data_IF_177515359784
#
_entry.id   IF_177515359784
#
_cell.length_a   1.000
_cell.length_b   1.000
_cell.length_c   1.000
_cell.angle_alpha   90.00
_cell.angle_beta   90.00
_cell.angle_gamma   90.00
#
_symmetry.space_group_name_H-M   'P 1'
#
loop_
_entity.id
_entity.type
_entity.pdbx_description
1 polymer ?
#
# COMPACT_ATOMS: atom_id res chain seq x y z
N UNK A 1 -20.92 -10.27 5.19
CA UNK A 1 -21.75 -10.96 4.48
C UNK A 1 -22.45 -10.25 3.27
N UNK A 2 -22.21 -10.39 2.05
CA UNK A 2 -22.73 -9.83 0.84
C UNK A 2 -23.86 -10.20 1.23
N UNK A 3 -25.42 -10.14 0.89
CA UNK A 3 -26.36 -10.74 1.13
C UNK A 3 -26.85 -11.25 -0.66
N UNK A 4 -26.53 -12.20 -0.61
CA UNK A 4 -26.71 -12.60 -2.17
C UNK A 4 -27.76 -13.02 -2.70
N UNK A 5 -29.41 -13.06 -1.54
CA UNK A 5 -30.31 -13.74 -1.75
C UNK A 5 -31.71 -12.76 -2.86
N UNK A 6 -30.92 -11.02 -2.24
CA UNK A 6 -32.05 -9.66 -2.29
C UNK A 6 -31.67 -9.66 -4.40
N UNK A 7 -32.90 -9.64 -5.23
CA UNK A 7 -33.05 -8.81 -6.73
C UNK A 7 -32.96 -7.76 -6.44
N UNK A 8 -32.34 -6.76 -7.13
CA UNK A 8 -31.82 -5.55 -7.00
C UNK A 8 -33.87 -5.05 -7.44
N UNK A 9 -34.41 -3.94 -7.46
CA UNK A 9 -36.03 -3.63 -7.55
C UNK A 9 -34.95 -2.74 -8.93
N UNK A 10 -36.57 -3.04 -9.80
CA UNK A 10 -36.27 -3.00 -11.44
C UNK A 10 -35.33 -1.40 -11.58
N UNK A 11 -36.41 -0.36 -10.68
CA UNK A 11 -36.26 1.08 -10.52
C UNK A 11 -34.76 1.04 -10.43
N UNK A 12 -34.08 0.63 -9.04
CA UNK A 12 -32.75 0.75 -8.76
C UNK A 12 -31.52 0.10 -9.85
N UNK A 13 -32.51 -0.92 -10.46
CA UNK A 13 -31.34 -1.37 -11.85
C UNK A 13 -31.54 -0.34 -12.92
N UNK A 14 -32.32 -0.08 -13.17
CA UNK A 14 -32.40 0.92 -14.60
C UNK A 14 -31.58 1.93 -13.96
N UNK A 15 -31.17 2.46 -12.55
CA UNK A 15 -30.74 4.04 -12.31
C UNK A 15 -28.78 3.71 -12.53
N UNK A 16 -28.97 2.18 -12.13
CA UNK A 16 -27.90 1.52 -12.11
C UNK A 16 -27.06 1.94 -13.56
N UNK A 17 -27.96 0.76 -14.61
CA UNK A 17 -27.52 1.00 -16.34
C UNK A 17 -27.68 2.76 -16.68
N UNK A 18 -28.71 3.39 -16.09
CA UNK A 18 -28.28 4.75 -16.36
C UNK A 18 -26.79 5.17 -16.58
N UNK A 19 -26.27 5.32 -14.86
CA UNK A 19 -24.85 5.69 -14.79
C UNK A 19 -23.75 4.79 -15.35
N UNK A 20 -24.39 3.71 -15.12
CA UNK A 20 -22.95 2.52 -15.97
C UNK A 20 -22.93 3.19 -17.50
N UNK A 21 -23.90 3.32 -18.23
CA UNK A 21 -23.73 4.06 -19.24
C UNK A 21 -23.13 5.58 -19.46
N UNK A 22 -23.38 6.19 -18.64
CA UNK A 22 -22.27 8.33 -18.43
C UNK A 22 -20.71 7.23 -18.18
N UNK A 23 -20.31 6.16 -17.93
CA UNK A 23 -18.07 5.93 -17.26
C UNK A 23 -18.04 5.69 -18.79
N UNK A 24 -16.75 5.97 -18.52
CA UNK A 24 -15.97 6.63 -19.47
C UNK A 24 -15.80 5.21 -20.69
N UNK A 25 -15.73 5.33 -21.98
CA UNK A 25 -15.33 4.11 -22.46
C UNK A 25 -14.00 3.68 -22.58
N UNK A 26 -13.79 2.18 -22.30
CA UNK A 26 -12.91 1.50 -22.05
C UNK A 26 -12.80 1.41 -20.50
N UNK A 27 -13.87 1.83 -19.50
CA UNK A 27 -13.48 1.56 -18.24
C UNK A 27 -13.58 0.38 -17.44
N UNK A 28 -14.49 -0.51 -18.32
CA UNK A 28 -14.58 -1.90 -18.00
C UNK A 28 -13.49 -2.95 -18.99
N UNK A 29 -12.80 -2.19 -19.15
CA UNK A 29 -11.83 -2.54 -20.19
C UNK A 29 -10.46 -3.49 -19.62
N UNK A 30 -9.99 -4.91 -19.83
CA UNK A 30 -9.06 -5.68 -19.21
C UNK A 30 -7.64 -5.10 -19.80
N UNK A 31 -6.63 -4.39 -18.80
CA UNK A 31 -5.44 -3.90 -19.09
C UNK A 31 -4.44 -4.98 -18.58
N UNK A 32 -4.55 -6.07 -17.81
CA UNK A 32 -3.42 -6.86 -17.63
C UNK A 32 -4.11 -7.54 -16.37
N UNK A 33 -2.89 -8.79 -16.00
CA UNK A 33 -3.47 -10.15 -15.02
C UNK A 33 -2.56 -9.86 -14.06
N UNK A 34 -2.87 -10.57 -12.29
CA UNK A 34 -2.50 -10.91 -11.53
C UNK A 34 -1.50 -11.97 -12.08
N UNK A 35 -0.03 -12.31 -11.46
CA UNK A 35 1.05 -13.68 -11.72
C UNK A 35 0.70 -13.84 -10.09
N UNK A 36 0.59 -13.03 -9.05
CA UNK A 36 0.99 -12.98 -7.72
C UNK A 36 -0.35 -13.03 -6.97
N UNK A 37 -0.80 -12.90 -5.80
CA UNK A 37 -1.75 -12.49 -4.99
C UNK A 37 -1.36 -10.96 -4.88
N UNK A 38 -2.17 -10.21 -5.16
CA UNK A 38 -1.98 -8.72 -4.53
C UNK A 38 -3.13 -8.58 -3.53
N UNK A 39 -2.20 -7.34 -2.19
CA UNK A 39 -3.57 -7.09 -1.24
C UNK A 39 -3.20 -5.82 -1.37
N UNK A 40 -4.14 -5.16 -1.20
CA UNK A 40 -4.78 -3.20 -0.82
C UNK A 40 -5.77 -3.12 0.22
N UNK A 41 -6.15 -4.45 1.14
CA UNK A 41 -7.07 -3.97 2.11
C UNK A 41 -6.38 -2.57 2.67
N UNK A 42 -7.56 -1.74 3.45
CA UNK A 42 -7.30 -0.62 3.86
C UNK A 42 -6.51 -0.73 5.55
N UNK A 43 -7.02 -1.64 6.11
CA UNK A 43 -6.13 -2.05 7.18
C UNK A 43 -4.74 -2.66 7.20
N UNK A 44 -4.26 -3.25 5.91
CA UNK A 44 -2.92 -3.74 5.67
C UNK A 44 -1.79 -2.63 5.46
N UNK A 45 -2.38 -2.07 4.02
CA UNK A 45 -1.76 -1.04 3.60
C UNK A 45 -1.31 0.40 4.54
N UNK A 46 -2.10 0.51 5.67
CA UNK A 46 -1.76 1.76 6.47
C UNK A 46 -1.27 0.97 7.84
N UNK A 47 -0.49 -0.35 8.14
CA UNK A 47 -0.24 -0.75 8.88
C UNK A 47 0.80 -2.00 8.56
N UNK A 48 1.13 -2.25 8.24
CA UNK A 48 2.28 -3.06 7.61
C UNK A 48 2.36 -3.00 5.86
N UNK A 49 3.97 -3.75 5.28
CA UNK A 49 4.23 -4.16 3.89
C UNK A 49 2.83 -5.01 3.63
N UNK A 50 2.43 -4.58 2.21
CA UNK A 50 1.35 -5.38 0.77
C UNK A 50 2.17 -5.63 -0.15
N UNK A 51 1.82 -6.98 -0.54
CA UNK A 51 2.43 -6.98 -2.12
C UNK A 51 2.05 -5.78 -2.85
N UNK A 52 0.78 -5.11 -3.30
CA UNK A 52 0.15 -4.16 -3.68
C UNK A 52 1.26 -2.62 -3.63
N UNK A 53 1.78 -2.63 -2.42
CA UNK A 53 1.89 -1.03 -1.91
C UNK A 53 3.39 -1.69 -2.25
N UNK A 54 4.65 -2.52 -2.25
CA UNK A 54 5.11 -2.94 -2.86
C UNK A 54 5.33 -2.93 -4.60
N UNK A 55 4.24 -3.21 -4.88
CA UNK A 55 4.24 -3.55 -6.51
C UNK A 55 4.42 -1.59 -6.72
N UNK A 56 3.44 -1.02 -6.13
CA UNK A 56 3.26 0.74 -6.63
C UNK A 56 5.02 1.32 -6.44
N UNK A 57 5.09 1.14 -5.05
CA UNK A 57 6.39 1.76 -5.19
C UNK A 57 7.81 1.22 -6.19
N UNK A 58 7.51 -0.14 -6.44
CA UNK A 58 8.09 -0.47 -7.43
C UNK A 58 8.34 0.50 -8.81
N UNK A 59 7.01 0.10 -9.24
CA UNK A 59 6.18 1.09 -10.24
C UNK A 59 7.28 2.14 -10.69
N UNK A 60 7.04 3.10 -8.95
CA UNK A 60 7.38 4.37 -8.86
C UNK A 60 8.80 4.73 -9.50
N UNK A 61 9.89 3.38 -9.22
CA UNK A 61 11.04 3.09 -9.15
C UNK A 61 11.51 3.19 -10.65
N UNK A 62 10.51 2.35 -11.25
CA UNK A 62 11.24 2.30 -12.49
C UNK A 62 10.34 3.44 -13.55
N UNK A 63 9.27 3.72 -13.11
CA UNK A 63 8.81 4.82 -13.98
C UNK A 63 10.22 5.88 -13.81
N UNK A 64 10.56 6.55 -12.68
CA UNK A 64 11.13 7.59 -13.10
C UNK A 64 12.63 7.34 -12.89
N UNK A 65 13.12 5.99 -12.93
CA UNK A 65 14.53 5.89 -12.95
C UNK A 65 15.03 6.28 -11.71
N UNK A 66 14.84 6.83 -10.21
CA UNK A 66 15.17 7.07 -9.07
C UNK A 66 15.95 5.76 -8.28
N UNK A 67 16.36 6.14 -7.23
CA UNK A 67 17.01 5.45 -6.73
C UNK A 67 16.46 4.65 -5.49
N UNK A 68 14.82 5.49 -4.90
CA UNK A 68 14.01 5.09 -3.83
C UNK A 68 12.77 5.59 -4.02
N UNK A 69 11.86 4.75 -4.04
CA UNK A 69 10.51 5.41 -4.07
C UNK A 69 9.63 5.16 -2.94
N UNK A 70 8.61 5.62 -2.46
CA UNK A 70 8.01 5.77 -1.36
C UNK A 70 6.65 5.74 -1.73
N UNK A 71 5.65 5.43 -1.40
CA UNK A 71 4.31 5.64 -1.17
C UNK A 71 3.70 5.85 -0.19
N UNK A 72 2.57 6.48 0.22
CA UNK A 72 1.87 6.14 1.35
C UNK A 72 1.02 4.97 1.54
N UNK A 73 0.53 4.36 2.31
CA UNK A 73 -0.91 3.28 2.46
C UNK A 73 -2.44 3.89 2.39
N UNK A 74 -1.89 5.42 2.78
CA UNK A 74 -3.66 6.21 2.29
C UNK A 74 -4.04 6.50 1.01
N UNK A 75 -2.77 6.23 0.05
CA UNK A 75 -2.75 6.47 -1.03
C UNK A 75 -3.91 5.18 -1.85
N UNK A 76 -3.57 4.32 -1.26
CA UNK A 76 -4.10 2.71 -1.91
C UNK A 76 -5.59 2.78 -1.22
N UNK A 77 -6.76 2.71 -2.24
CA UNK A 77 -8.16 3.01 -1.39
C UNK A 77 -9.04 1.88 -2.28
N UNK A 78 -8.48 0.60 -2.76
CA UNK A 78 -9.12 -0.27 -3.46
C UNK A 78 -10.25 -1.26 -2.45
N UNK A 79 -9.25 -1.39 -0.99
CA UNK A 79 -9.62 -2.82 -0.01
C UNK A 79 -9.91 -3.80 -0.79
N UNK A 80 -9.32 -4.17 -1.10
CA UNK A 80 -9.30 -5.67 -2.09
C UNK A 80 -8.19 -6.68 -2.11
N UNK A 81 -8.37 -8.04 -2.21
CA UNK A 81 -7.74 -9.00 -2.81
C UNK A 81 -7.62 -9.35 -4.25
N UNK A 82 -6.77 -9.22 -4.87
CA UNK A 82 -6.54 -9.74 -6.43
C UNK A 82 -6.30 -11.27 -6.19
N UNK A 83 -6.48 -12.93 -6.65
CA UNK A 83 -6.06 -13.50 -6.56
C UNK A 83 -5.08 -13.97 -7.73
N UNK A 84 -4.14 -14.84 -8.02
CA UNK A 84 -3.37 -15.11 -9.11
C UNK A 84 -4.11 -15.29 -10.05
N UNK A 85 -4.01 -14.82 -11.49
CA UNK A 85 -4.63 -15.15 -12.48
C UNK A 85 -6.03 -13.78 -12.69
N UNK A 86 -6.21 -13.64 -11.64
CA UNK A 86 -7.29 -12.34 -11.49
C UNK A 86 -6.96 -10.72 -12.85
N UNK A 87 -7.84 -10.81 -13.62
CA UNK A 87 -8.33 -9.89 -14.94
C UNK A 87 -8.14 -8.60 -14.04
N UNK A 88 -7.22 -7.73 -14.14
CA UNK A 88 -7.43 -6.44 -13.79
C UNK A 88 -7.94 -5.36 -14.83
N UNK A 89 -8.69 -4.76 -14.00
CA UNK A 89 -9.47 -3.49 -15.45
C UNK A 89 -9.17 -2.02 -15.12
N UNK A 90 -9.30 -1.04 -16.21
CA UNK A 90 -9.38 0.22 -15.28
C UNK A 90 -10.08 0.67 -14.55
N UNK A 91 -11.17 0.35 -14.34
CA UNK A 91 -12.22 0.46 -13.01
C UNK A 91 -11.34 0.18 -11.69
N UNK A 92 -10.86 -1.33 -11.74
CA UNK A 92 -10.13 -1.70 -10.52
C UNK A 92 -8.92 -0.48 -10.49
N UNK A 93 -7.97 -0.14 -11.03
CA UNK A 93 -7.42 1.09 -10.73
C UNK A 93 -8.09 2.60 -10.53
N UNK A 94 -9.27 2.81 -10.70
CA UNK A 94 -9.94 3.53 -10.38
C UNK A 94 -10.24 3.59 -8.56
N UNK A 95 -10.48 1.99 -8.34
CA UNK A 95 -11.47 1.95 -7.36
C UNK A 95 -9.95 2.12 -6.35
N UNK A 96 -8.61 1.80 -6.78
CA UNK A 96 -7.12 1.88 -5.98
C UNK A 96 -6.58 3.26 -5.85
N UNK A 97 -7.14 3.94 -7.03
CA UNK A 97 -6.69 5.71 -7.46
C UNK A 97 -7.77 6.34 -7.57
N UNK A 98 -8.58 6.76 -6.52
CA UNK A 98 -9.64 7.57 -6.93
C UNK A 98 -9.62 8.74 -7.14
N UNK A 99 -8.77 9.23 -6.60
CA UNK A 99 -8.25 10.97 -6.20
C UNK A 99 -6.80 11.28 -7.27
N UNK A 100 -6.93 12.21 -7.46
CA UNK A 100 -6.00 12.62 -8.70
C UNK A 100 -4.49 13.31 -8.18
N UNK A 101 -4.16 12.51 -7.80
CA UNK A 101 -2.70 12.55 -6.89
C UNK A 101 -1.53 12.59 -7.88
N UNK A 102 -0.44 13.82 -7.61
CA UNK A 102 0.50 13.84 -8.85
C UNK A 102 1.73 12.78 -8.51
N UNK A 103 2.37 12.76 -9.29
CA UNK A 103 3.73 11.54 -8.78
C UNK A 103 4.72 13.05 -8.77
N UNK A 104 5.58 13.08 -8.28
CA UNK A 104 6.80 13.77 -8.75
C UNK A 104 8.61 12.95 -8.28
N UNK A 105 9.10 13.60 -9.34
CA UNK A 105 10.63 12.90 -8.92
C UNK A 105 11.40 13.84 -7.96
N UNK A 106 12.48 13.75 -6.85
CA UNK A 106 13.02 14.70 -6.58
C UNK A 106 14.24 14.35 -6.23
N UNK A 107 15.21 15.09 -5.31
CA UNK A 107 16.49 14.43 -4.08
C UNK A 107 15.87 14.66 -3.11
N UNK A 108 16.31 13.62 -2.35
CA UNK A 108 16.26 14.03 -1.00
C UNK A 108 17.63 13.97 -0.15
N UNK A 109 17.97 14.50 1.46
CA UNK A 109 19.00 14.13 1.84
C UNK A 109 18.81 12.55 3.00
N UNK A 110 19.72 12.14 2.91
CA UNK A 110 19.90 10.86 3.55
C UNK A 110 18.88 10.94 5.34
N UNK A 111 19.65 12.06 6.14
CA UNK A 111 18.81 12.62 6.96
C UNK A 111 17.17 12.82 7.10
N UNK A 112 16.45 13.56 6.13
CA UNK A 112 15.26 13.68 5.79
C UNK A 112 14.70 12.58 5.58
N UNK A 113 15.08 11.31 4.84
CA UNK A 113 14.45 10.44 4.19
C UNK A 113 14.57 9.11 5.57
N UNK A 114 15.31 9.50 6.66
CA UNK A 114 15.42 8.42 7.83
C UNK A 114 14.38 9.04 8.74
N UNK A 115 14.32 10.66 8.91
CA UNK A 115 13.04 11.18 9.48
C UNK A 115 11.48 10.96 8.76
N UNK A 116 11.62 11.16 7.38
CA UNK A 116 10.34 10.29 7.04
C UNK A 116 9.68 9.11 7.06
N UNK A 117 11.05 8.19 7.67
CA UNK A 117 9.94 6.63 7.87
C UNK A 117 9.76 6.99 9.25
N UNK A 118 10.72 7.44 10.18
CA UNK A 118 9.54 7.65 11.60
C UNK A 118 8.59 8.63 11.15
N UNK A 119 8.41 9.46 11.18
CA UNK A 119 6.87 10.21 10.49
C UNK A 119 5.99 8.90 10.03
N UNK A 120 6.24 8.10 9.15
CA UNK A 120 5.33 6.97 8.39
C UNK A 120 4.76 6.39 9.40
N UNK A 121 6.09 5.70 10.22
CA UNK A 121 5.73 4.64 11.19
C UNK A 121 5.05 5.05 12.98
N UNK A 122 5.38 6.39 13.05
CA UNK A 122 4.92 7.08 14.12
C UNK A 122 3.65 6.61 14.73
N UNK A 123 2.80 5.93 13.78
CA UNK A 123 1.19 5.37 14.43
C UNK A 123 0.90 4.05 13.67
N UNK A 124 1.76 3.36 13.24
CA UNK A 124 1.92 2.13 12.74
C UNK A 124 0.49 0.91 13.37
N UNK A 125 0.36 0.97 14.87
CA UNK A 125 -0.66 0.58 15.66
C UNK A 125 -2.15 1.19 15.04
N UNK A 126 -1.95 2.11 14.34
CA UNK A 126 -3.34 2.58 13.84
C UNK A 126 -3.81 2.57 12.62
N UNK A 127 -4.81 2.47 11.98
CA UNK A 127 -5.43 2.51 10.36
C UNK A 127 -5.01 3.82 10.17
N UNK A 128 -4.13 4.27 9.82
CA UNK A 128 -3.07 5.96 9.12
C UNK A 128 -2.94 5.53 7.98
N UNK A 129 -3.38 6.66 6.68
CA UNK A 129 -3.22 7.15 5.27
C UNK A 129 -1.42 7.06 5.81
N UNK A 130 -0.82 7.68 6.85
CA UNK A 130 0.80 8.04 6.76
C UNK A 130 1.98 6.74 6.68
N UNK A 131 1.05 5.47 6.85
CA UNK A 131 2.29 4.57 6.62
C UNK A 131 3.28 4.02 5.76
N UNK A 132 4.40 3.91 5.21
CA UNK A 132 4.94 4.01 4.13
C UNK A 132 4.82 2.33 3.55
N UNK A 133 5.03 2.65 2.26
CA UNK A 133 5.63 1.73 1.40
C UNK A 133 6.93 1.79 0.47
N UNK A 134 7.73 1.12 0.53
CA UNK A 134 8.94 1.33 -0.17
C UNK A 134 9.26 0.25 -0.99
N UNK A 135 9.70 0.83 -2.39
CA UNK A 135 10.52 0.37 -3.11
C UNK A 135 11.84 -0.94 -3.11
N UNK A 136 11.96 -1.91 -4.40
CA UNK A 136 12.76 -2.73 -3.63
C UNK A 136 14.48 -2.18 -3.33
N UNK A 137 14.99 -3.11 -2.53
CA UNK A 137 16.17 -2.32 -2.46
C UNK A 137 16.15 -1.89 -1.00
N UNK A 138 15.34 -1.43 -0.35
CA UNK A 138 15.01 -0.68 1.12
C UNK A 138 14.60 -1.60 1.96
N UNK A 139 15.42 -2.01 2.99
CA UNK A 139 14.79 -2.94 4.32
C UNK A 139 14.58 -1.89 5.53
N UNK A 140 13.50 -1.70 6.15
CA UNK A 140 13.75 -1.25 7.28
C UNK A 140 12.77 -1.54 8.35
N UNK A 141 13.78 -1.81 9.70
CA UNK A 141 13.33 -2.00 10.41
C UNK A 141 12.84 -1.37 11.84
N UNK A 142 11.82 -1.39 12.50
CA UNK A 142 11.01 -0.67 13.84
C UNK A 142 10.49 -1.41 14.60
N UNK A 143 10.30 -0.71 15.46
CA UNK A 143 9.77 -1.36 16.46
C UNK A 143 8.28 -0.46 17.30
N UNK A 144 7.13 -0.82 17.00
CA UNK A 144 6.16 0.15 17.36
C UNK A 144 5.73 0.32 18.76
N UNK A 145 6.46 -0.22 19.75
CA UNK A 145 6.11 -0.14 20.89
C UNK A 145 7.50 0.78 21.70
N UNK A 146 8.16 1.59 20.65
CA UNK A 146 8.80 2.59 21.20
C UNK A 146 8.32 3.85 21.03
N UNK A 147 8.88 4.82 21.48
CA UNK A 147 7.82 6.48 21.65
C UNK A 147 8.01 7.48 20.07
N UNK A 148 6.51 7.64 19.19
CA UNK A 148 6.14 8.10 18.55
C UNK A 148 7.73 9.13 18.09
N UNK A 149 8.26 8.58 16.54
CA UNK A 149 9.86 9.50 16.78
C UNK A 149 11.17 8.72 16.48
N UNK A 150 10.81 7.87 17.23
CA UNK A 150 12.01 6.92 18.03
C UNK A 150 11.96 5.35 17.66
N UNK A 151 11.55 5.08 16.55
CA UNK A 151 10.76 3.91 16.66
C UNK A 151 11.83 3.19 15.18
N UNK A 152 12.16 3.51 14.57
CA UNK A 152 13.05 2.72 13.56
C UNK A 152 14.54 2.68 14.19
N UNK A 153 14.79 1.16 13.81
CA UNK A 153 15.53 0.88 14.52
C UNK A 153 17.43 0.72 13.57
N UNK A 154 16.57 0.29 12.40
CA UNK A 154 17.51 0.01 11.29
C UNK A 154 16.52 0.64 9.44
N UNK A 155 17.58 1.47 9.03
CA UNK A 155 16.86 1.71 7.38
C UNK A 155 18.47 1.03 6.71
N UNK A 156 18.36 0.44 6.02
CA UNK A 156 19.42 0.17 4.41
C UNK A 156 19.18 0.48 3.18
N UNK A 157 19.97 0.54 2.40
CA UNK A 157 19.25 0.45 0.68
C UNK A 157 20.73 -0.11 0.21
N UNK A 158 20.02 -1.37 -0.76
CA UNK A 158 21.60 -2.04 -1.20
C UNK A 158 21.96 -2.79 -0.46
N UNK A 159 21.54 -3.05 1.33
CA UNK A 159 22.44 -3.54 2.27
C UNK A 159 23.40 -2.62 2.67
N UNK A 160 23.41 -1.75 2.44
CA UNK A 160 24.08 -0.35 3.41
C UNK A 160 23.58 0.32 4.07
N UNK A 161 23.39 1.05 4.94
CA UNK A 161 23.37 1.84 6.20
C UNK A 161 22.82 2.96 5.21
N UNK A 162 21.83 3.57 4.98
CA UNK A 162 21.16 5.33 4.25
C UNK A 162 22.52 6.34 5.01
N UNK A 163 23.55 6.83 4.65
CA UNK A 163 24.27 7.93 4.70
C UNK A 163 23.03 8.91 4.66
N UNK A 164 23.67 9.79 5.81
CA UNK A 164 22.32 10.88 6.45
C UNK A 164 23.12 12.25 5.39
N UNK A 165 24.45 11.97 4.90
CA UNK A 165 24.92 13.42 4.15
C UNK A 165 24.93 13.31 2.62
N UNK A 166 24.27 11.96 2.18
CA UNK A 166 24.06 11.98 1.17
C UNK A 166 22.53 12.44 0.47
N UNK A 167 22.91 12.47 -1.03
CA UNK A 167 21.64 13.13 -1.75
C UNK A 167 21.41 11.89 -2.58
N UNK A 168 20.03 11.69 -2.51
CA UNK A 168 19.07 10.22 -2.76
C UNK A 168 18.15 10.93 -4.24
N UNK A 169 18.54 10.02 -5.15
CA UNK A 169 16.85 10.59 -6.26
C UNK A 169 15.92 9.75 -5.67
N UNK A 170 15.23 10.51 -5.52
CA UNK A 170 13.48 9.97 -4.67
C UNK A 170 12.68 10.26 -5.55
N UNK A 171 11.61 9.06 -5.54
CA UNK A 171 10.06 9.47 -6.19
C UNK A 171 9.00 8.98 -5.02
N UNK A 172 8.13 10.40 -5.04
CA UNK A 172 6.69 9.97 -3.80
C UNK A 172 5.87 11.31 -4.65
N UNK A 173 4.40 10.39 -4.13
CA UNK A 173 3.41 11.32 -4.45
C UNK A 173 3.67 13.05 -3.56
N UNK A 174 3.15 13.87 -4.86
CA UNK A 174 3.26 15.30 -4.30
C UNK A 174 2.01 16.22 -3.02
N UNK A 175 1.38 15.16 -2.58
CA UNK A 175 0.52 15.40 -1.31
C UNK A 175 1.58 15.32 -0.08
N UNK A 176 2.06 14.30 0.01
CA UNK A 176 3.32 14.19 1.09
C UNK A 176 4.65 14.99 1.12
N UNK A 177 5.12 15.40 0.20
CA UNK A 177 5.76 16.81 -0.67
C UNK A 177 5.36 18.31 -0.01
N UNK A 178 4.09 18.19 -0.27
CA UNK A 178 3.32 19.37 1.00
C UNK A 178 3.49 19.28 2.64
N UNK A 179 3.82 17.71 2.81
CA UNK A 179 3.64 18.26 4.24
C UNK A 179 2.20 17.02 4.94
N UNK A 180 1.56 16.10 3.85
CA UNK A 180 0.71 15.16 4.11
C UNK A 180 0.68 14.45 4.88
N UNK A 181 -0.14 13.91 5.52
CA UNK A 181 0.17 12.72 6.87
C UNK A 181 0.86 13.00 7.32
N UNK A 182 1.42 14.11 7.95
CA UNK A 182 2.84 14.59 9.03
C UNK A 182 3.78 14.53 8.59
N UNK A 183 4.16 14.45 7.40
CA UNK A 183 5.67 14.07 6.27
C UNK A 183 6.26 15.34 6.15
N UNK A 184 7.01 16.36 7.41
CA UNK A 184 7.62 17.25 7.40
C UNK A 184 8.59 17.62 7.03
N UNK A 185 9.41 16.20 6.86
CA UNK A 185 10.58 15.94 6.11
C UNK A 185 10.89 16.24 5.03
N UNK A 186 9.79 15.65 4.23
CA UNK A 186 9.76 15.44 2.63
C UNK A 186 9.36 16.62 2.02
N UNK A 187 9.18 18.01 2.94
CA UNK A 187 9.04 19.34 2.85
C UNK A 187 10.37 20.19 2.04
N UNK A 188 11.15 19.31 2.24
CA UNK A 188 12.58 19.57 2.39
C UNK A 188 12.96 18.97 1.12
N UNK A 189 12.82 17.79 0.56
CA UNK A 189 13.19 17.50 -0.90
C UNK A 189 12.90 18.32 -1.80
N UNK A 190 14.08 18.55 -2.88
CA UNK A 190 14.05 18.99 -3.93
C UNK A 190 13.18 18.45 -5.07
N UNK A 191 12.31 19.06 -5.79
CA UNK A 191 11.63 18.77 -7.11
C UNK A 191 12.52 18.63 -8.19
N UNK A 192 12.94 17.60 -9.07
CA UNK A 192 13.70 17.34 -10.28
C UNK A 192 13.16 17.66 -11.14
N UNK A 193 11.85 16.85 -10.85
CA UNK A 193 10.73 16.66 -12.22
C UNK A 193 9.55 17.19 -11.65
N UNK A 194 8.99 18.80 -11.58
CA UNK A 194 7.93 19.53 -12.21
C UNK A 194 7.12 20.07 -12.87
N UNK A 195 7.29 19.61 -14.39
CA UNK A 195 6.42 20.36 -15.40
C UNK A 195 5.22 19.83 -15.25
N UNK A 196 4.55 20.68 -15.08
CA UNK A 196 3.13 20.60 -15.72
C UNK A 196 2.69 19.61 -16.95
N UNK A 197 2.27 18.44 -16.38
CA UNK A 197 1.58 18.07 -17.44
C UNK A 197 1.69 16.25 -16.88
N UNK A 198 0.60 15.90 -16.28
CA UNK A 198 -0.62 14.87 -16.08
C UNK A 198 0.36 13.37 -15.63
N UNK A 199 1.27 13.48 -14.60
CA UNK A 199 1.68 12.44 -13.83
C UNK A 199 0.38 12.17 -12.84
N UNK A 200 -0.60 11.79 -12.98
CA UNK A 200 -1.48 11.47 -11.76
C UNK A 200 -1.52 9.78 -12.13
N UNK A 201 -1.02 9.52 -10.67
CA UNK A 201 -0.78 7.89 -10.71
C UNK A 201 -1.90 7.14 -10.90
N UNK A 202 -3.28 7.32 -11.20
CA UNK A 202 -3.97 6.26 -12.42
C UNK A 202 -3.54 6.24 -13.58
N UNK A 203 -2.94 7.32 -14.59
CA UNK A 203 -2.68 7.33 -15.50
C UNK A 203 -1.43 6.25 -15.59
N UNK A 204 -0.58 7.18 -14.80
CA UNK A 204 0.86 5.97 -14.81
C UNK A 204 0.74 4.26 -14.98
N UNK A 205 -0.44 4.21 -13.95
CA UNK A 205 -0.78 2.87 -13.30
C UNK A 205 -1.44 1.88 -14.82
N UNK A 206 -2.09 2.72 -14.57
CA UNK A 206 -2.97 2.00 -16.23
C UNK A 206 -2.03 2.04 -17.11
N UNK A 207 -1.11 2.60 -17.59
CA UNK A 207 -0.27 2.41 -18.53
C UNK A 207 0.84 1.93 -18.41
N UNK A 208 1.53 1.52 -17.65
CA UNK A 208 2.31 0.62 -16.91
C UNK A 208 2.09 -0.92 -17.27
N UNK A 209 1.01 -0.86 -16.62
CA UNK A 209 0.16 -2.26 -16.85
C UNK A 209 -0.55 -2.75 -18.26
N UNK A 210 -0.91 -1.82 -19.10
CA UNK A 210 -1.29 -1.69 -20.09
C UNK A 210 0.14 -2.45 -21.23
N UNK A 211 1.74 -1.95 -20.87
CA UNK A 211 2.58 -1.95 -21.17
C UNK A 211 3.13 -3.84 -20.73
N UNK A 212 3.13 -3.79 -19.81
CA UNK A 212 3.81 -4.94 -18.85
C UNK A 212 2.85 -6.45 -19.14
N UNK A 213 1.28 -5.84 -19.29
CA UNK A 213 0.08 -7.02 -19.46
C UNK A 213 0.07 -7.53 -17.72
N UNK A 214 0.90 -7.49 -16.97
CA UNK A 214 1.14 -8.63 -15.74
C UNK A 214 1.26 -8.01 -14.67
N UNK A 215 1.10 -8.18 -13.60
CA UNK A 215 1.43 -7.01 -12.79
C UNK A 215 1.87 -8.84 -11.36
N UNK A 216 3.02 -8.42 -10.63
CA UNK A 216 3.86 -9.08 -10.18
C UNK A 216 4.31 -8.38 -8.69
N UNK A 217 4.37 -8.82 -7.18
CA UNK A 217 4.96 -8.46 -6.37
C UNK A 217 4.56 -9.84 -5.27
N UNK A 218 5.77 -9.65 -4.33
CA UNK A 218 5.78 -10.86 -3.26
C UNK A 218 6.18 -9.55 -1.76
N UNK A 219 5.65 -10.41 -0.88
CA UNK A 219 6.33 -9.97 0.35
C UNK A 219 7.98 -10.13 0.65
N UNK A 220 8.73 -9.09 0.39
CA UNK A 220 10.05 -9.58 0.67
C UNK A 220 10.64 -8.51 2.15
N UNK A 221 10.13 -8.27 3.07
CA UNK A 221 10.26 -7.97 4.26
C UNK A 221 10.90 -6.98 4.29
N UNK A 222 10.53 -5.80 3.71
CA UNK A 222 11.01 -4.83 3.16
C UNK A 222 10.71 -3.79 4.14
N UNK A 223 9.82 -3.80 5.26
CA UNK A 223 8.99 -3.12 6.12
C UNK A 223 9.00 -4.50 7.40
N UNK A 224 9.72 -3.96 8.06
CA UNK A 224 9.33 -5.03 9.47
C UNK A 224 9.18 -4.48 11.05
N UNK A 225 7.96 -4.96 11.66
CA UNK A 225 7.68 -4.43 13.17
C UNK A 225 8.43 -5.12 14.20
N UNK A 226 9.25 -5.40 14.94
CA UNK A 226 9.87 -6.23 15.64
C UNK A 226 8.70 -6.37 17.10
N UNK A 227 8.08 -5.67 17.28
CA UNK A 227 6.94 -5.62 18.39
C UNK A 227 5.91 -6.73 17.49
N UNK A 228 5.52 -6.91 16.55
CA UNK A 228 4.58 -8.10 16.07
C UNK A 228 5.19 -9.78 15.40
N UNK A 229 6.21 -9.36 15.25
CA UNK A 229 7.15 -10.28 15.09
C UNK A 229 7.37 -11.43 16.21
N UNK A 230 7.60 -10.85 17.33
CA UNK A 230 7.95 -11.56 18.87
C UNK A 230 6.20 -12.27 19.29
N UNK A 231 5.24 -11.53 18.49
CA UNK A 231 3.95 -11.82 19.19
C UNK A 231 3.79 -13.31 18.39
N UNK A 232 3.47 -13.30 16.56
CA UNK A 232 3.75 -14.67 16.26
C UNK A 232 4.65 -15.60 16.46
N UNK A 233 5.91 -15.18 16.68
CA UNK A 233 6.67 -15.96 17.61
C UNK A 233 6.22 -16.61 18.77
N UNK A 234 5.97 -15.79 19.67
CA UNK A 234 4.93 -16.63 21.32
C UNK A 234 4.21 -17.78 20.67
N UNK A 235 3.34 -17.35 19.67
CA UNK A 235 1.95 -18.05 19.20
C UNK A 235 2.48 -19.09 18.52
N UNK A 236 3.11 -19.48 17.79
CA UNK A 236 4.07 -20.66 17.69
C UNK A 236 5.00 -21.54 17.79
N UNK A 237 5.11 -21.38 19.40
CA UNK A 237 5.71 -21.80 20.47
C UNK A 237 5.29 -22.95 21.37
N UNK A 238 3.67 -23.22 20.83
CA UNK A 238 2.80 -24.19 21.74
C UNK A 238 3.11 -25.17 20.72
N UNK A 239 3.38 -26.33 20.45
CA UNK A 239 3.52 -27.87 19.88
C UNK A 239 3.07 -28.85 21.17
N UNK A 240 2.07 -29.68 21.21
CA UNK A 240 2.25 -30.73 21.62
C UNK A 240 1.79 -30.98 23.19
N UNK A 241 0.04 -31.81 22.74
CA UNK A 241 -0.83 -32.82 24.22
C UNK A 241 -1.85 -32.62 23.23
N UNK A 242 -2.31 -34.00 22.48
CA UNK A 242 -3.33 -34.74 22.98
C UNK A 242 -5.07 -34.37 22.90
N UNK A 243 -5.29 -35.10 22.20
CA UNK A 243 -6.64 -35.49 22.12
C UNK A 243 -7.62 -34.61 22.72
N UNK A 244 -8.78 -33.75 22.12
CA UNK A 244 -10.42 -34.49 22.73
C UNK A 244 -11.30 -33.82 21.27
N UNK A 245 -11.97 -34.91 20.87
CA UNK A 245 -13.44 -34.78 20.69
C UNK A 245 -14.24 -33.25 21.64
N UNK A 246 -14.58 -32.65 20.74
CA UNK A 246 -16.34 -32.16 20.93
C UNK A 246 -16.16 -30.65 20.27
N UNK A 247 -17.46 -31.17 19.12
CA UNK A 247 -18.37 -30.66 18.76
C UNK A 247 -19.17 -29.91 20.00
N UNK A 248 -18.60 -28.23 19.94
CA UNK A 248 -19.81 -27.32 20.66
C UNK A 248 -20.83 -26.68 19.89
N UNK A 249 -22.01 -27.55 20.12
CA UNK A 249 -23.29 -27.13 19.59
C UNK A 249 -23.65 -25.86 20.12
N UNK A 250 -24.24 -24.76 19.37
CA UNK A 250 -24.84 -23.64 19.89
C UNK A 250 -26.39 -24.21 20.69
N UNK A 251 -26.55 -24.02 21.91
CA UNK A 251 -28.02 -24.21 22.65
C UNK A 251 -28.09 -23.24 23.30
N UNK A 252 -29.40 -22.93 22.96
CA UNK A 252 -30.39 -21.56 23.70
C UNK A 252 -30.48 -22.20 25.41
N UNK A 253 -30.57 -20.70 25.65
CA UNK A 253 -31.43 -20.38 27.11
C UNK A 253 -30.47 -20.58 28.25
N UNK A 254 -31.13 -19.55 29.04
CA UNK A 254 -31.98 -18.90 29.98
C UNK A 254 -31.64 -17.83 30.85
N UNK A 255 -31.93 -16.39 30.81
CA UNK A 255 -32.85 -15.80 31.99
C UNK A 255 -31.46 -15.52 33.31
N UNK A 256 -31.70 -14.30 33.52
CA UNK A 256 -32.33 -13.01 34.27
C UNK A 256 -32.28 -12.05 33.66
#
# INVERSE_FOLDING_TARGET
>A
MINHGYKPKKKVSDVIEKYMSTLPPGIMEQIGVTESKLYSSTESCRTKETTFGNFIADLLLEVFGCEIAMFNGGGIRGDRFYDAGKKITRYDMLKEFPFPNELALTTILGKDLLAAVEEGVQKAEKVVGAFPHFSKGIKIVYDSKKPPLQRVVEMTFNGDKIDEQRVYRFATVTYLLKGGDGYTSLQRAQIIDHPKNNHKIFDIVVEWIEHHRTLKAEIEHRIVDLAREIITNKWSGTKGGEDDDNCVQFGDNLSF
#
